data_IF_172389827513
#
_entry.id   IF_172389827513
#
_cell.length_a   1.000
_cell.length_b   1.000
_cell.length_c   1.000
_cell.angle_alpha   90.00
_cell.angle_beta   90.00
_cell.angle_gamma   90.00
#
_symmetry.space_group_name_H-M   'P 1'
#
loop_
_entity.id
_entity.type
_entity.pdbx_description
1 polymer ?
#
# COMPACT_ATOMS: atom_id res chain seq x y z
N UNK A 1 -12.07 18.05 22.81
CA UNK A 1 -10.64 18.60 22.83
C UNK A 1 -10.04 17.51 22.10
N UNK A 2 -10.44 17.98 20.75
CA UNK A 2 -9.20 17.09 20.36
C UNK A 2 -7.81 17.88 20.12
N UNK A 3 -7.08 17.13 20.38
CA UNK A 3 -5.60 17.20 21.05
C UNK A 3 -4.71 17.48 18.99
N UNK A 4 -4.61 18.85 19.38
CA UNK A 4 -3.59 18.96 18.12
C UNK A 4 -2.40 18.47 17.98
N UNK A 5 -1.86 17.32 16.73
CA UNK A 5 -1.23 17.02 16.38
C UNK A 5 -0.07 17.46 16.59
N UNK A 6 0.87 17.13 18.14
CA UNK A 6 2.29 17.68 17.70
C UNK A 6 3.09 17.25 16.74
N UNK A 7 4.08 18.80 16.56
CA UNK A 7 5.17 18.71 15.82
C UNK A 7 6.00 17.44 16.47
N UNK A 8 6.48 16.52 14.87
CA UNK A 8 7.16 15.74 15.65
C UNK A 8 8.53 16.10 14.76
N UNK A 9 9.62 15.88 15.23
CA UNK A 9 11.02 16.10 15.17
C UNK A 9 11.79 15.20 13.82
N UNK A 10 11.93 15.51 12.84
CA UNK A 10 12.43 14.45 11.80
C UNK A 10 13.21 13.18 12.59
N UNK A 11 14.09 13.46 13.30
CA UNK A 11 15.01 12.67 13.85
C UNK A 11 13.98 11.50 14.75
N UNK A 12 13.04 12.01 15.43
CA UNK A 12 11.72 11.19 16.00
C UNK A 12 11.10 10.50 15.03
N UNK A 13 10.75 10.91 14.23
CA UNK A 13 10.10 10.12 13.13
C UNK A 13 11.14 9.43 12.76
N UNK A 14 12.42 9.48 12.17
CA UNK A 14 13.01 8.39 11.80
C UNK A 14 13.43 7.22 12.80
N UNK A 15 13.36 7.31 14.12
CA UNK A 15 13.53 6.41 15.23
C UNK A 15 12.21 5.37 15.15
N UNK A 16 10.98 6.10 15.17
CA UNK A 16 9.85 5.24 15.35
C UNK A 16 9.88 4.69 13.73
N UNK A 17 10.47 4.60 12.90
CA UNK A 17 10.35 3.72 12.06
C UNK A 17 11.79 2.78 11.92
N UNK A 18 12.73 3.12 12.69
CA UNK A 18 13.49 2.01 13.39
C UNK A 18 13.24 1.09 14.11
N UNK A 19 12.42 1.97 14.74
CA UNK A 19 11.71 1.04 16.35
C UNK A 19 11.00 -0.39 15.38
N UNK A 20 10.01 0.52 14.64
CA UNK A 20 9.18 -0.50 13.62
C UNK A 20 9.62 -1.68 12.93
N UNK A 21 10.80 -1.78 12.01
CA UNK A 21 11.56 -2.17 11.33
C UNK A 21 12.47 -3.13 12.12
N UNK A 22 12.67 -3.13 13.43
CA UNK A 22 13.65 -3.85 14.27
C UNK A 22 12.23 -5.49 14.33
N UNK A 23 11.61 -5.14 14.61
CA UNK A 23 10.35 -6.14 14.52
C UNK A 23 10.14 -7.11 13.37
N UNK A 24 9.18 -8.21 13.94
CA UNK A 24 8.10 -8.77 12.91
C UNK A 24 7.52 -7.85 12.45
N UNK A 25 6.94 -7.83 10.71
CA UNK A 25 6.08 -6.98 10.12
C UNK A 25 5.73 -7.22 9.36
N UNK A 26 3.91 -7.94 9.79
CA UNK A 26 2.60 -8.41 9.64
C UNK A 26 2.50 -7.87 8.12
N UNK A 27 1.01 -8.21 7.69
CA UNK A 27 0.43 -7.99 6.55
C UNK A 27 -0.78 -6.71 7.57
N UNK A 28 -1.32 -6.73 8.85
CA UNK A 28 -2.13 -5.95 9.66
C UNK A 28 -1.22 -4.66 9.93
N UNK A 29 0.44 -4.80 10.33
CA UNK A 29 1.54 -3.53 10.37
C UNK A 29 1.26 -2.79 8.83
N UNK A 30 1.12 -2.96 8.12
CA UNK A 30 1.68 -2.90 6.54
C UNK A 30 1.08 -1.38 6.21
N UNK A 31 0.08 -1.10 6.72
CA UNK A 31 -0.51 0.83 6.38
C UNK A 31 0.29 0.97 7.74
N UNK A 32 0.30 1.06 9.06
CA UNK A 32 0.81 1.58 10.10
C UNK A 32 2.64 2.01 9.68
N UNK A 33 3.18 0.78 9.22
CA UNK A 33 4.69 0.96 8.13
C UNK A 33 4.62 2.20 7.50
N UNK A 34 4.20 2.28 6.28
CA UNK A 34 3.51 3.40 5.00
C UNK A 34 3.19 4.38 5.86
N UNK A 35 2.68 4.38 6.90
CA UNK A 35 2.08 6.25 7.63
C UNK A 35 3.84 6.49 8.77
N UNK A 36 4.56 5.56 8.94
CA UNK A 36 5.15 6.01 9.52
C UNK A 36 6.94 6.48 8.37
N UNK A 37 6.71 6.02 7.58
CA UNK A 37 7.42 6.46 6.47
C UNK A 37 6.97 7.85 5.81
N UNK A 38 5.52 7.92 5.71
CA UNK A 38 5.24 9.06 5.72
C UNK A 38 4.82 10.01 6.55
N UNK A 39 5.53 10.04 7.99
CA UNK A 39 5.76 11.02 9.17
C UNK A 39 6.87 11.48 9.08
N UNK A 40 7.79 11.35 8.35
CA UNK A 40 8.99 12.09 8.21
C UNK A 40 8.63 13.90 7.23
N UNK A 41 7.52 13.24 6.23
CA UNK A 41 7.08 14.61 5.07
C UNK A 41 6.04 15.36 6.23
N UNK A 42 5.03 14.89 6.74
CA UNK A 42 4.28 14.76 7.48
C UNK A 42 4.37 14.63 8.98
N UNK A 43 4.79 15.99 9.39
CA UNK A 43 5.76 15.94 10.55
C UNK A 43 4.52 16.07 11.73
N UNK A 44 3.36 16.10 11.15
CA UNK A 44 1.54 16.67 12.17
C UNK A 44 0.59 15.40 11.76
N UNK A 45 1.10 14.61 11.26
CA UNK A 45 0.58 13.00 10.72
C UNK A 45 0.38 12.34 11.95
N UNK A 46 -0.98 12.52 12.46
CA UNK A 46 -1.94 11.46 13.62
C UNK A 46 -1.87 9.60 12.86
N UNK A 47 -0.62 8.97 13.43
CA UNK A 47 -0.99 7.66 12.68
C UNK A 47 -1.94 6.80 13.58
N UNK A 48 -2.24 6.83 14.38
CA UNK A 48 -3.27 6.18 15.06
C UNK A 48 -5.04 6.75 14.79
N UNK A 49 -4.97 7.84 14.53
CA UNK A 49 -6.42 8.52 13.83
C UNK A 49 -6.09 8.21 12.41
N UNK A 50 -5.01 8.42 11.67
CA UNK A 50 -5.49 7.66 10.50
C UNK A 50 -5.47 6.28 10.14
N UNK A 51 -4.80 5.33 11.34
CA UNK A 51 -5.30 3.91 11.05
C UNK A 51 -6.80 3.84 11.68
N UNK A 52 -7.21 4.63 12.49
CA UNK A 52 -9.12 5.26 13.09
C UNK A 52 -9.82 4.89 11.66
N UNK A 53 -9.13 5.95 10.87
CA UNK A 53 -9.89 6.02 9.37
C UNK A 53 -10.27 4.57 8.25
N UNK A 54 -9.01 3.51 8.47
CA UNK A 54 -8.91 2.30 7.81
C UNK A 54 -10.22 1.09 8.39
N UNK A 55 -9.90 1.47 10.16
CA UNK A 55 -11.07 0.74 10.90
C UNK A 55 -12.40 0.71 10.75
N UNK A 56 -12.68 2.43 10.57
CA UNK A 56 -14.05 2.93 10.15
C UNK A 56 -14.35 2.55 9.14
N UNK A 57 -13.65 2.39 7.69
CA UNK A 57 -14.00 1.89 6.14
C UNK A 57 -14.46 0.43 6.63
N UNK A 58 -13.37 -0.39 7.47
CA UNK A 58 -13.70 -1.96 7.49
C UNK A 58 -14.70 -1.87 8.65
N UNK A 59 -15.59 -1.01 9.35
CA UNK A 59 -16.54 -1.46 10.01
C UNK A 59 -17.74 -1.05 8.94
N UNK A 60 -17.90 0.02 7.73
CA UNK A 60 -18.67 -0.32 6.66
C UNK A 60 -18.77 -1.27 6.03
N UNK A 61 -17.75 -1.98 5.72
CA UNK A 61 -17.86 -2.77 4.71
C UNK A 61 -18.79 -4.12 5.42
N UNK A 62 -18.12 -4.43 6.96
CA UNK A 62 -18.83 -5.38 8.15
C UNK A 62 -20.66 -4.94 8.57
N UNK A 63 -20.77 -3.66 8.09
CA UNK A 63 -22.28 -3.60 8.31
C UNK A 63 -23.17 -3.56 6.78
N UNK A 64 -22.49 -3.60 5.69
CA UNK A 64 -22.98 -4.16 4.63
C UNK A 64 -23.44 -5.97 4.66
N UNK A 65 -23.02 -6.53 5.14
CA UNK A 65 -22.83 -8.07 5.54
C UNK A 65 -23.22 -8.81 6.81
N UNK A 66 -23.17 -9.79 6.88
CA UNK A 66 -23.75 -10.70 7.88
C UNK A 66 -22.17 -11.19 8.46
N UNK A 67 -21.97 -11.89 9.37
CA UNK A 67 -20.19 -12.37 10.09
C UNK A 67 -20.22 -13.48 10.01
N UNK A 68 -21.23 -14.10 8.88
CA UNK A 68 -21.12 -15.48 8.29
C UNK A 68 -20.95 -15.43 7.16
N UNK A 69 -21.06 -14.04 6.20
CA UNK A 69 -20.93 -14.15 4.86
C UNK A 69 -19.69 -15.22 4.16
N UNK A 70 -19.71 -15.90 3.16
CA UNK A 70 -18.79 -16.61 2.58
C UNK A 70 -17.71 -15.49 1.81
N UNK A 71 -16.15 -15.47 2.39
CA UNK A 71 -15.55 -14.61 1.68
C UNK A 71 -15.87 -13.97 0.00
N UNK A 72 -16.08 -14.86 -0.36
CA UNK A 72 -16.60 -13.66 -1.83
C UNK A 72 -17.53 -12.73 -1.67
N UNK A 73 -18.79 -12.63 -0.80
CA UNK A 73 -19.67 -11.35 -0.65
C UNK A 73 -18.96 -10.67 0.22
N UNK A 74 -17.72 -10.64 1.50
CA UNK A 74 -16.64 -10.10 2.14
C UNK A 74 -16.30 -8.93 0.73
N UNK A 75 -15.56 -9.51 0.50
CA UNK A 75 -14.76 -9.36 -0.93
C UNK A 75 -15.74 -8.64 -1.82
N UNK A 76 -16.74 -8.50 -2.22
CA UNK A 76 -17.76 -7.76 -3.20
C UNK A 76 -17.93 -6.27 -1.88
N UNK A 77 -18.02 -6.91 -0.61
CA UNK A 77 -18.56 -5.39 0.17
C UNK A 77 -17.66 -4.37 0.44
N UNK A 78 -16.30 -5.11 0.39
CA UNK A 78 -15.15 -4.31 0.61
C UNK A 78 -14.88 -3.15 -0.94
N UNK A 79 -15.12 -4.16 -2.05
CA UNK A 79 -14.89 -3.33 -3.25
C UNK A 79 -16.51 -2.32 -3.40
N UNK A 80 -17.55 -2.41 -3.16
CA UNK A 80 -18.21 -1.44 -2.97
C UNK A 80 -18.15 -0.24 -2.24
N UNK A 81 -17.59 -0.69 -0.85
CA UNK A 81 -17.42 0.51 0.07
C UNK A 81 -16.05 1.43 -0.86
N UNK A 82 -14.84 0.58 -0.94
CA UNK A 82 -13.96 1.39 -1.60
C UNK A 82 -13.49 1.87 -2.83
N UNK A 83 -14.38 0.96 -3.69
CA UNK A 83 -14.46 1.81 -5.62
C UNK A 83 -15.82 2.72 -5.39
N UNK A 84 -17.45 2.23 -5.19
CA UNK A 84 -18.22 2.25 -5.60
C UNK A 84 -18.58 3.68 -4.75
N UNK A 85 -18.39 4.03 -3.24
CA UNK A 85 -18.76 4.66 -2.50
C UNK A 85 -17.44 5.88 -2.23
N UNK A 86 -16.23 5.24 -1.78
CA UNK A 86 -14.68 6.16 -1.30
C UNK A 86 -14.58 6.41 -2.98
N UNK A 87 -14.49 6.08 -3.80
CA UNK A 87 -14.19 5.98 -4.83
C UNK A 87 -12.81 6.47 -5.35
N UNK A 88 -11.98 5.47 -4.27
CA UNK A 88 -10.69 5.02 -4.44
C UNK A 88 -9.92 4.91 -5.71
N UNK A 89 -9.20 5.14 -6.72
CA UNK A 89 -8.47 5.21 -8.14
C UNK A 89 -7.37 5.46 -7.84
N UNK A 90 -6.89 5.12 -9.02
CA UNK A 90 -4.94 5.45 -9.48
C UNK A 90 -5.43 6.91 -9.70
N UNK A 91 -3.69 7.40 -9.88
CA UNK A 91 -3.48 8.57 -10.79
C UNK A 91 -3.10 8.73 -11.84
N UNK A 92 -3.71 8.22 -12.97
CA UNK A 92 -3.13 8.48 -14.41
C UNK A 92 -2.89 9.73 -15.09
N UNK A 93 -3.23 10.45 -14.49
CA UNK A 93 -3.32 12.28 -15.13
C UNK A 93 -1.48 12.55 -14.91
N UNK A 94 -1.65 12.41 -13.60
CA UNK A 94 -0.49 12.59 -12.79
C UNK A 94 0.49 11.54 -11.89
N UNK A 95 0.60 10.83 -12.30
CA UNK A 95 1.32 9.43 -11.69
C UNK A 95 2.37 9.67 -10.86
N UNK A 96 3.53 10.62 -11.36
CA UNK A 96 4.50 10.74 -10.29
C UNK A 96 4.82 12.01 -9.52
N UNK A 97 3.16 12.32 -8.96
CA UNK A 97 2.78 13.60 -7.92
C UNK A 97 3.21 12.68 -6.79
N UNK A 98 4.53 13.27 -5.79
CA UNK A 98 4.84 12.67 -4.63
C UNK A 98 3.69 12.09 -3.87
N UNK A 99 2.71 13.23 -3.44
CA UNK A 99 1.80 13.22 -2.41
C UNK A 99 1.26 11.79 -2.58
N UNK A 100 0.95 11.06 -4.31
CA UNK A 100 0.13 9.89 -4.69
C UNK A 100 1.15 8.57 -4.06
N UNK A 101 2.25 8.71 -3.27
CA UNK A 101 3.06 7.56 -2.74
C UNK A 101 3.69 7.38 -1.15
N UNK A 102 2.26 8.62 -1.03
CA UNK A 102 2.58 8.65 0.87
C UNK A 102 0.39 8.28 0.72
N UNK A 103 1.01 7.31 2.19
CA UNK A 103 -0.48 6.58 2.42
C UNK A 103 -1.73 7.64 3.15
N UNK A 104 -1.23 8.83 4.17
CA UNK A 104 -1.83 9.41 4.59
C UNK A 104 -2.71 10.53 3.31
N UNK A 105 -1.64 10.85 2.14
CA UNK A 105 -2.49 11.61 0.91
C UNK A 105 -3.49 10.62 0.51
N UNK A 106 -3.15 9.50 0.21
CA UNK A 106 -4.03 8.69 -0.63
C UNK A 106 -5.36 8.34 0.56
N UNK A 107 -5.37 8.19 1.57
CA UNK A 107 -6.45 7.94 2.39
C UNK A 107 -7.46 9.25 2.18
N UNK A 108 -6.70 10.39 2.68
CA UNK A 108 -7.67 11.52 2.13
C UNK A 108 -8.30 12.21 1.04
N UNK A 109 -6.84 11.66 -0.28
CA UNK A 109 -7.20 12.07 -1.37
C UNK A 109 -8.11 11.04 -2.20
N UNK A 110 -8.15 9.76 -1.46
CA UNK A 110 -8.96 8.40 -2.78
C UNK A 110 -8.01 8.16 -3.81
N UNK A 111 -7.01 9.23 -4.18
CA UNK A 111 -6.07 8.94 -5.19
C UNK A 111 -4.82 8.45 -5.13
N UNK A 112 -4.02 7.55 -5.82
CA UNK A 112 -2.39 7.27 -5.33
C UNK A 112 -2.05 6.52 -6.37
N UNK A 113 -0.97 5.72 -5.93
CA UNK A 113 -0.07 4.60 -6.85
C UNK A 113 -0.78 3.53 -6.53
N UNK A 114 -0.60 2.53 -6.97
CA UNK A 114 -1.02 1.41 -6.94
C UNK A 114 -1.02 0.44 -5.83
N UNK A 115 0.35 0.52 -5.57
CA UNK A 115 1.09 -0.42 -4.18
C UNK A 115 0.42 0.35 -2.77
N UNK A 116 -0.01 1.95 -2.76
CA UNK A 116 -0.67 2.41 -1.30
C UNK A 116 -2.30 1.98 -1.65
N UNK A 117 -2.94 2.55 -2.63
CA UNK A 117 -4.35 1.74 -3.00
C UNK A 117 -4.40 0.40 -2.28
N UNK A 118 -3.13 -0.30 -2.76
CA UNK A 118 -3.44 -2.22 -2.47
C UNK A 118 -3.22 -2.03 -1.18
N UNK A 119 -2.23 -1.22 -0.74
CA UNK A 119 -1.77 -0.73 1.19
C UNK A 119 -3.43 -0.68 1.68
N UNK A 120 -4.27 0.36 1.04
CA UNK A 120 -5.51 0.50 1.84
C UNK A 120 -6.56 -1.08 1.79
N UNK A 121 -6.54 -1.35 0.55
CA UNK A 121 -6.90 -2.75 0.00
C UNK A 121 -7.01 -3.70 1.25
N UNK A 122 -5.58 -4.07 1.17
CA UNK A 122 -4.85 -5.11 2.57
C UNK A 122 -5.07 -4.85 3.84
N UNK A 123 -5.05 -3.60 4.41
CA UNK A 123 -5.62 -3.25 5.72
C UNK A 123 -6.85 -3.96 6.21
N UNK A 124 -7.78 -3.61 4.74
CA UNK A 124 -9.37 -3.45 5.38
C UNK A 124 -9.86 -5.08 4.89
N UNK A 125 -8.86 -5.54 3.94
CA UNK A 125 -9.14 -6.89 3.72
C UNK A 125 -9.19 -7.69 5.19
N UNK A 126 -7.72 -7.84 5.69
CA UNK A 126 -7.00 -8.31 6.71
C UNK A 126 -8.49 -8.19 8.22
N UNK A 127 -8.80 -7.10 8.37
CA UNK A 127 -9.69 -6.57 8.96
C UNK A 127 -11.37 -6.71 9.00
N UNK A 128 -11.49 -7.53 7.89
CA UNK A 128 -12.49 -7.89 7.50
C UNK A 128 -12.58 -9.60 7.47
N UNK A 129 -11.59 -10.26 7.75
CA UNK A 129 -10.88 -11.58 7.34
C UNK A 129 -10.92 -12.32 6.67
N UNK A 130 -10.63 -11.83 5.11
CA UNK A 130 -9.96 -11.92 4.11
C UNK A 130 -8.93 -12.28 3.82
N UNK A 131 -8.38 -13.06 3.85
CA UNK A 131 -6.96 -13.58 3.29
C UNK A 131 -6.50 -13.09 1.70
N UNK A 132 -5.83 -12.21 2.27
CA UNK A 132 -5.39 -11.41 0.93
C UNK A 132 -3.68 -11.06 1.19
N UNK A 133 -3.15 -10.76 -0.13
CA UNK A 133 -1.78 -10.63 0.07
C UNK A 133 -1.31 -9.86 -0.99
N UNK A 134 -0.17 -8.93 -1.10
CA UNK A 134 0.36 -8.06 -2.08
C UNK A 134 1.39 -8.49 -3.35
N UNK A 135 1.30 -8.50 -4.47
CA UNK A 135 1.93 -8.88 -5.80
C UNK A 135 2.26 -8.05 -6.19
N UNK A 136 3.60 -8.31 -6.29
CA UNK A 136 4.39 -7.12 -7.12
C UNK A 136 4.41 -7.27 -8.51
N UNK A 137 4.16 -6.93 -9.60
CA UNK A 137 4.01 -6.61 -10.83
C UNK A 137 5.49 -5.79 -11.35
N UNK A 138 5.66 -6.05 -12.72
CA UNK A 138 7.12 -5.28 -13.30
C UNK A 138 5.93 -4.12 -13.41
N UNK A 139 6.44 -2.78 -13.08
CA UNK A 139 5.65 -1.72 -13.07
C UNK A 139 4.63 -1.35 -12.75
N UNK A 140 3.70 -2.47 -11.54
CA UNK A 140 2.63 -2.39 -11.70
C UNK A 140 2.34 -2.94 -9.81
N UNK A 141 1.36 -2.79 -8.97
CA UNK A 141 0.96 -3.67 -7.61
C UNK A 141 -0.44 -4.01 -7.62
N UNK A 142 -0.57 -5.67 -7.56
CA UNK A 142 -2.39 -5.60 -7.69
C UNK A 142 -2.22 -6.30 -6.06
N UNK A 143 -3.43 -7.00 -5.93
CA UNK A 143 -3.67 -7.82 -4.39
C UNK A 143 -4.55 -9.18 -5.07
N UNK A 144 -3.49 -9.77 -4.61
CA UNK A 144 -4.63 -11.61 -4.85
C UNK A 144 -4.99 -11.51 -3.41
N UNK A 145 -6.17 -12.20 -3.80
CA UNK A 145 -7.04 -12.52 -2.51
C UNK A 145 -7.25 -14.00 -2.83
N UNK A 146 -6.91 -15.33 -1.55
CA UNK A 146 -7.04 -16.31 -1.94
C UNK A 146 -8.80 -17.04 -1.03
N UNK A 147 -8.91 -17.96 -1.81
CA UNK A 147 -10.08 -18.68 -1.56
C UNK A 147 -9.99 -20.06 -1.11
N UNK A 148 -10.47 -20.88 -0.72
CA UNK A 148 -10.31 -22.60 -0.60
C UNK A 148 -10.17 -23.19 -1.84
N UNK A 149 -9.97 -22.53 -2.67
CA UNK A 149 -9.84 -23.59 -4.12
C UNK A 149 -9.52 -22.55 -4.86
N UNK A 150 -9.71 -21.29 -4.82
CA UNK A 150 -9.32 -20.71 -5.87
C UNK A 150 -8.81 -19.14 -5.58
N UNK A 151 -8.12 -18.33 -6.16
CA UNK A 151 -7.39 -17.11 -6.04
C UNK A 151 -8.06 -16.10 -7.38
N UNK A 152 -8.29 -14.72 -6.64
CA UNK A 152 -8.47 -13.96 -7.94
C UNK A 152 -7.61 -12.79 -6.96
N UNK A 153 -7.14 -11.96 -8.94
CA UNK A 153 -6.35 -11.20 -8.39
C UNK A 153 -7.20 -9.83 -8.80
N UNK A 154 -6.78 -8.56 -7.94
CA UNK A 154 -7.88 -7.44 -7.88
C UNK A 154 -6.94 -6.14 -8.55
N UNK A 155 -7.00 -4.80 -8.91
CA UNK A 155 -6.15 -4.04 -9.40
C UNK A 155 -7.26 -2.87 -8.33
N UNK A 156 -6.26 -2.70 -7.34
CA UNK A 156 -7.29 -1.30 -6.45
C UNK A 156 -6.88 0.05 -7.62
N UNK A 157 -5.80 -0.19 -8.66
CA UNK A 157 -5.31 1.12 -9.20
C UNK A 157 -6.82 1.31 -10.48
N UNK A 158 -6.85 0.58 -10.92
CA UNK A 158 -7.99 0.46 -11.82
C UNK A 158 -9.54 -0.01 -11.27
N UNK A 159 -10.00 1.09 -10.25
CA UNK A 159 -11.09 0.45 -9.56
C UNK A 159 -11.64 -0.95 -9.01
N UNK A 160 -10.66 -1.38 -8.48
CA UNK A 160 -10.78 -2.65 -8.33
C UNK A 160 -11.08 -4.21 -9.08
N UNK A 161 -11.04 -3.73 -10.48
CA UNK A 161 -10.46 -4.82 -11.39
C UNK A 161 -10.57 -6.18 -10.92
N UNK A 162 -10.96 -6.88 -11.33
CA UNK A 162 -10.49 -8.35 -11.41
C UNK A 162 -10.13 -8.91 -12.35
N UNK A 163 -8.81 -8.90 -12.56
CA UNK A 163 -7.82 -9.46 -13.69
C UNK A 163 -7.62 -11.11 -13.54
N UNK A 164 -7.82 -11.42 -14.94
CA UNK A 164 -7.32 -12.99 -15.46
C UNK A 164 -5.72 -13.05 -15.52
N UNK A 165 -5.73 -14.10 -15.72
CA UNK A 165 -3.97 -14.54 -16.17
C UNK A 165 -3.14 -13.37 -17.36
N UNK A 166 -4.59 -14.10 -18.10
CA UNK A 166 -4.30 -13.17 -19.78
C UNK A 166 -4.39 -11.63 -19.44
N UNK A 167 -4.88 -11.06 -18.70
CA UNK A 167 -5.00 -9.40 -18.14
C UNK A 167 -3.60 -9.38 -17.59
N UNK A 168 -3.37 -9.56 -16.65
CA UNK A 168 -1.99 -9.96 -16.02
C UNK A 168 -0.59 -10.12 -17.00
N UNK A 169 -0.76 -10.77 -17.52
CA UNK A 169 0.28 -11.07 -18.93
C UNK A 169 0.38 -9.94 -19.88
N UNK A 170 -0.75 -9.12 -20.61
CA UNK A 170 -1.02 -7.98 -21.11
C UNK A 170 -0.50 -7.16 -20.80
N UNK A 171 -0.99 -6.65 -19.44
CA UNK A 171 -0.76 -5.69 -18.66
C UNK A 171 0.90 -5.64 -18.44
N UNK A 172 1.64 -6.76 -18.13
CA UNK A 172 2.88 -6.59 -18.22
C UNK A 172 3.57 -6.52 -19.53
N UNK A 173 3.30 -7.13 -20.22
CA UNK A 173 3.95 -7.03 -21.90
C UNK A 173 3.86 -5.71 -22.44
N UNK A 174 3.06 -5.05 -22.14
CA UNK A 174 2.79 -3.79 -22.68
C UNK A 174 3.43 -2.60 -21.69
N UNK A 175 3.53 -2.70 -20.19
CA UNK A 175 4.40 -2.12 -19.72
C UNK A 175 5.94 -2.13 -19.42
N UNK A 176 6.73 -3.20 -20.22
CA UNK A 176 7.71 -4.18 -20.22
C UNK A 176 8.26 -3.88 -21.60
N UNK A 177 7.34 -3.46 -22.73
CA UNK A 177 7.20 -3.37 -24.04
C UNK A 177 7.62 -4.70 -24.86
N UNK A 178 7.01 -5.55 -23.96
CA UNK A 178 7.48 -6.94 -24.66
C UNK A 178 8.30 -7.75 -24.02
N UNK A 179 9.43 -6.79 -23.28
CA UNK A 179 10.78 -7.73 -22.89
C UNK A 179 10.68 -8.26 -21.80
N UNK A 180 9.34 -8.75 -20.91
CA UNK A 180 9.03 -9.02 -19.95
C UNK A 180 7.77 -10.38 -19.81
N UNK A 181 7.87 -11.62 -20.17
CA UNK A 181 6.68 -12.64 -19.84
C UNK A 181 6.32 -12.71 -18.34
N UNK A 182 5.11 -13.17 -18.16
CA UNK A 182 4.69 -13.61 -17.16
C UNK A 182 4.84 -14.63 -17.19
N UNK A 183 5.89 -14.93 -15.31
CA UNK A 183 6.20 -16.66 -14.81
C UNK A 183 5.22 -17.01 -13.62
N UNK A 184 5.42 -17.97 -13.29
CA UNK A 184 5.07 -17.94 -11.42
C UNK A 184 5.24 -17.16 -10.41
N UNK A 185 6.66 -16.69 -10.55
CA UNK A 185 7.81 -16.20 -9.53
C UNK A 185 6.83 -14.64 -9.54
N UNK A 186 6.63 -13.62 -10.63
CA UNK A 186 5.60 -12.62 -10.78
C UNK A 186 4.45 -12.33 -9.79
N UNK A 187 3.43 -14.47 -9.80
CA UNK A 187 2.86 -13.87 -9.04
C UNK A 187 2.55 -14.51 -7.16
N UNK A 188 3.81 -14.62 -6.92
CA UNK A 188 4.20 -14.66 -5.92
C UNK A 188 3.99 -13.60 -4.89
N UNK A 189 3.42 -14.21 -3.70
CA UNK A 189 2.63 -13.03 -2.61
C UNK A 189 4.49 -12.07 -1.65
N UNK A 190 4.53 -10.80 -2.17
CA UNK A 190 5.19 -10.10 -1.39
C UNK A 190 5.09 -10.08 0.45
N UNK A 191 6.32 -9.80 0.67
CA UNK A 191 6.17 -9.85 2.56
C UNK A 191 5.77 -8.59 2.55
N UNK A 192 5.67 -8.28 3.80
CA UNK A 192 5.18 -6.17 4.22
C UNK A 192 6.65 -5.80 4.48
N UNK A 193 7.70 -6.47 4.20
CA UNK A 193 8.97 -5.60 4.12
C UNK A 193 9.72 -5.52 3.11
N UNK A 194 8.84 -6.27 1.66
CA UNK A 194 9.47 -6.21 0.40
C UNK A 194 8.37 -5.08 -0.26
N UNK A 195 7.20 -5.05 0.14
CA UNK A 195 6.73 -3.54 -0.15
C UNK A 195 6.55 -2.68 0.45
N UNK A 196 7.23 -2.54 1.59
CA UNK A 196 7.62 -1.42 2.15
C UNK A 196 8.67 -0.60 1.34
N UNK A 197 9.69 -1.69 1.29
CA UNK A 197 10.88 -1.64 0.64
C UNK A 197 10.67 -0.63 -1.13
N UNK A 198 9.41 -1.51 -2.00
CA UNK A 198 9.13 -0.50 -2.75
C UNK A 198 7.99 0.57 -3.23
N UNK A 199 7.71 0.73 -1.77
CA UNK A 199 7.05 1.99 -1.31
C UNK A 199 7.95 3.39 -1.18
N UNK A 200 9.17 2.64 -0.61
CA UNK A 200 10.59 3.58 -0.20
C UNK A 200 11.01 3.69 -2.09
N UNK A 201 10.99 2.88 -2.86
CA UNK A 201 12.00 2.97 -4.04
C UNK A 201 10.77 3.97 -4.96
N UNK A 202 9.61 3.65 -4.81
CA UNK A 202 8.66 5.08 -5.60
C UNK A 202 8.98 6.25 -4.96
N UNK A 203 9.43 6.17 -3.78
CA UNK A 203 9.21 7.83 -2.83
C UNK A 203 10.72 8.20 -3.31
N UNK A 204 11.88 7.20 -3.66
CA UNK A 204 13.37 7.64 -4.09
C UNK A 204 13.33 8.17 -5.01
N UNK A 205 12.26 7.54 -6.23
CA UNK A 205 12.51 8.23 -7.89
C UNK A 205 11.68 9.45 -8.31
N UNK A 206 10.34 9.63 -6.97
CA UNK A 206 9.53 10.91 -7.51
C UNK A 206 10.51 11.80 -6.61
N UNK A 207 10.90 11.53 -5.68
CA UNK A 207 12.20 13.08 -5.95
C UNK A 207 13.31 12.99 -6.54
N UNK A 208 13.85 11.79 -6.62
CA UNK A 208 15.03 12.10 -7.47
C UNK A 208 14.68 12.80 -8.71
N UNK A 209 13.54 12.73 -9.34
CA UNK A 209 12.83 13.11 -10.88
C UNK A 209 12.76 14.77 -10.86
N UNK A 210 11.95 15.35 -9.34
CA UNK A 210 12.33 16.92 -8.75
C UNK A 210 13.73 17.43 -8.75
N UNK A 211 14.22 16.89 -8.40
CA UNK A 211 15.58 17.34 -7.93
C UNK A 211 15.91 17.37 -6.46
N UNK A 212 14.52 16.57 -5.77
CA UNK A 212 14.70 17.00 -4.18
C UNK A 212 15.65 15.74 -3.55
N UNK A 213 16.88 15.93 -4.01
CA UNK A 213 18.01 14.83 -3.44
C UNK A 213 18.13 14.26 -2.01
N UNK A 214 17.83 15.06 -1.19
CA UNK A 214 17.87 15.19 0.23
C UNK A 214 16.71 14.02 0.53
N UNK A 215 15.46 14.01 0.31
CA UNK A 215 14.22 13.31 0.08
C UNK A 215 14.38 11.65 -0.58
N UNK A 216 15.43 12.00 -1.49
CA UNK A 216 15.37 10.78 -2.14
C UNK A 216 16.94 9.79 -1.63
N UNK A 217 17.38 10.97 -0.90
CA UNK A 217 18.31 9.83 -0.61
C UNK A 217 17.95 9.35 0.80
N UNK A 218 16.74 10.03 1.99
CA UNK A 218 16.47 9.65 2.75
C UNK A 218 15.69 8.38 2.55
N UNK A 219 15.02 8.68 1.49
CA UNK A 219 14.80 7.23 1.00
C UNK A 219 15.41 6.00 0.90
N UNK A 220 16.08 6.13 0.39
CA UNK A 220 17.47 5.71 0.14
C UNK A 220 18.28 4.52 1.36
N UNK A 221 18.10 5.42 2.26
CA UNK A 221 18.85 5.04 3.81
C UNK A 221 17.80 4.02 4.15
N UNK A 222 16.48 4.69 4.30
CA UNK A 222 15.44 3.19 4.53
C UNK A 222 15.20 2.13 4.02
N UNK A 223 15.32 2.07 2.83
CA UNK A 223 15.25 0.96 2.25
C UNK A 223 16.55 -0.04 2.83
N UNK A 224 17.73 0.67 2.60
CA UNK A 224 19.07 0.01 3.21
C UNK A 224 18.48 -1.14 4.84
N UNK A 225 17.70 -0.36 5.59
CA UNK A 225 17.54 -0.40 7.17
C UNK A 225 16.34 -1.55 6.88
N UNK A 226 15.14 -1.71 6.34
CA UNK A 226 14.36 -2.68 5.42
C UNK A 226 15.16 -3.90 4.94
N UNK A 227 16.43 -3.70 4.31
CA UNK A 227 16.99 -5.29 3.99
C UNK A 227 18.20 -5.20 4.94
N UNK A 228 18.15 -5.37 6.21
CA UNK A 228 18.66 -5.43 7.23
C UNK A 228 20.37 -5.22 6.81
N UNK A 229 20.47 -4.03 5.67
CA UNK A 229 21.55 -3.91 5.31
C UNK A 229 22.70 -2.64 6.06
N UNK A 230 22.50 -2.43 7.62
CA UNK A 230 22.68 -1.08 8.65
C UNK A 230 24.49 -1.74 8.55
N UNK A 231 24.91 -0.67 7.89
CA UNK A 231 26.42 -0.85 7.90
C UNK A 231 26.72 -0.36 9.56
N UNK A 232 27.37 -0.90 10.59
CA UNK A 232 28.21 -1.06 11.63
C UNK A 232 28.79 0.19 11.91
N UNK A 233 28.71 1.43 12.18
CA UNK A 233 29.40 2.65 12.14
C UNK A 233 29.51 2.83 13.38
#
# INVERSE_FOLDING_TARGET
>A
MHDVPTFMHPAEARRRFLDFVAGEIGVCDLARGALLIALEEYPRLDVDGTLGELEALAERVRRRGSPSDPPVFRLGHLHAEMFDVDNYRGDEADYYEPRNAYLNEVIDRKVGLPILLSIVFLDVATRVGLNAAGVGLPGHYVVKVQFEMNELYVDPFHGGATLTMGEIATMISGISGGQVRLTSEHLRAWTPRQTLVRVLANLQNMWGRVGEARKSFSAAERIELLQGKVRDR
#
